data_IF_537573924728
#
_entry.id   IF_537573924728
#
_cell.length_a   1.000
_cell.length_b   1.000
_cell.length_c   1.000
_cell.angle_alpha   90.00
_cell.angle_beta   90.00
_cell.angle_gamma   90.00
#
_symmetry.space_group_name_H-M   'P 1'
#
loop_
_entity.id
_entity.type
_entity.pdbx_description
1 polymer ?
#
# COMPACT_ATOMS: atom_id res chain seq x y z
N UNK A 1 -24.90 0.77 -5.10
CA UNK A 1 -24.65 1.97 -4.32
C UNK A 1 -23.94 2.78 -5.17
N UNK A 2 -24.70 4.48 -4.96
CA UNK A 2 -23.42 5.39 -5.74
C UNK A 2 -23.22 6.05 -4.55
N UNK A 3 -21.44 5.99 -4.68
CA UNK A 3 -20.56 6.25 -3.11
C UNK A 3 -20.66 7.76 -3.20
N UNK A 4 -20.12 8.59 -1.95
CA UNK A 4 -20.19 9.86 -2.62
C UNK A 4 -18.97 10.23 -1.69
N UNK A 5 -18.32 11.24 -2.09
CA UNK A 5 -17.21 12.51 -1.45
C UNK A 5 -17.11 13.79 -1.94
N UNK A 6 -17.97 14.11 -0.54
CA UNK A 6 -17.64 15.91 -0.40
C UNK A 6 -16.80 16.67 0.97
N UNK A 7 -15.89 17.30 -0.04
CA UNK A 7 -15.06 18.18 0.73
C UNK A 7 -15.01 19.41 0.35
N UNK A 8 -14.92 20.41 1.67
CA UNK A 8 -14.58 21.65 2.21
C UNK A 8 -12.93 22.07 2.47
N UNK A 9 -12.27 22.94 1.92
CA UNK A 9 -11.23 23.15 2.29
C UNK A 9 -10.79 24.33 2.50
N UNK A 10 -10.48 24.67 3.44
CA UNK A 10 -10.23 26.45 3.52
C UNK A 10 -8.67 26.27 3.85
N UNK A 11 -8.22 27.35 3.30
CA UNK A 11 -6.70 27.62 3.47
C UNK A 11 -6.22 29.43 4.08
N UNK A 12 -5.50 28.77 5.20
CA UNK A 12 -5.29 30.36 5.91
C UNK A 12 -3.95 30.24 6.45
N UNK A 13 -3.19 31.61 6.22
CA UNK A 13 -1.99 32.24 6.52
C UNK A 13 -0.60 31.29 4.92
N UNK A 14 -1.11 32.29 4.37
CA UNK A 14 -0.35 31.74 3.06
C UNK A 14 0.99 31.30 2.83
N UNK A 15 1.66 32.27 3.81
CA UNK A 15 3.24 32.05 4.30
C UNK A 15 3.31 30.51 4.78
N UNK A 16 2.64 30.32 5.20
CA UNK A 16 2.91 28.64 6.36
C UNK A 16 1.87 27.90 5.84
N UNK A 17 0.93 28.43 4.83
CA UNK A 17 0.21 27.03 4.23
C UNK A 17 -0.28 26.53 4.79
N UNK A 18 -1.00 26.70 6.11
CA UNK A 18 -1.84 25.99 6.78
C UNK A 18 -3.38 25.77 6.04
N UNK A 19 -3.94 24.49 6.08
CA UNK A 19 -4.70 24.63 5.91
C UNK A 19 -6.17 23.45 6.78
N UNK A 20 -7.55 23.70 6.79
CA UNK A 20 -8.29 22.78 6.92
C UNK A 20 -9.19 22.28 5.95
N UNK A 21 -9.40 20.72 6.30
CA UNK A 21 -10.09 20.33 5.25
C UNK A 21 -11.28 19.44 6.02
N UNK A 22 -12.22 19.24 5.69
CA UNK A 22 -13.61 18.65 6.35
C UNK A 22 -13.98 17.60 5.20
N UNK A 23 -14.27 16.21 5.38
CA UNK A 23 -14.71 15.83 4.52
C UNK A 23 -15.78 14.89 4.65
N UNK A 24 -16.99 14.59 4.29
CA UNK A 24 -17.87 13.39 4.69
C UNK A 24 -17.72 12.97 3.22
N UNK A 25 -18.11 11.27 3.38
CA UNK A 25 -17.70 10.24 2.48
C UNK A 25 -18.33 8.83 2.59
N UNK A 26 -18.69 8.45 1.42
CA UNK A 26 -19.37 6.73 1.53
C UNK A 26 -18.29 6.05 -0.08
N UNK A 27 -17.20 5.59 0.11
CA UNK A 27 -16.81 5.22 -0.98
C UNK A 27 -15.61 4.00 -0.45
N UNK A 28 -15.56 3.59 -0.99
CA UNK A 28 -14.92 2.06 -1.67
C UNK A 28 -12.85 2.65 -1.40
N UNK A 29 -12.51 1.43 -0.11
CA UNK A 29 -11.04 1.67 -0.37
C UNK A 29 -10.34 0.43 -0.13
N UNK A 30 -9.37 0.58 -0.89
CA UNK A 30 -7.99 -0.63 -0.92
C UNK A 30 -7.56 -0.90 -0.14
N UNK A 31 -7.22 -1.69 0.82
CA UNK A 31 -6.76 -2.23 1.61
C UNK A 31 -5.11 -1.92 1.32
N UNK A 32 -3.73 -1.73 1.49
CA UNK A 32 -2.59 -1.56 1.42
C UNK A 32 -2.30 -1.01 -0.15
N UNK A 33 -2.87 0.11 -0.57
CA UNK A 33 -3.00 0.97 -1.57
C UNK A 33 -0.93 1.91 -2.03
N UNK A 34 -0.66 1.21 -1.07
CA UNK A 34 1.12 1.75 -0.71
C UNK A 34 2.00 0.58 -1.91
N UNK A 35 1.20 -0.39 -2.02
CA UNK A 35 2.09 -1.39 -3.18
C UNK A 35 1.57 -1.31 -4.13
N UNK A 36 0.65 -0.85 -4.59
CA UNK A 36 0.12 -0.76 -6.09
C UNK A 36 -0.68 0.39 -6.29
N UNK A 37 -0.51 1.16 -7.14
CA UNK A 37 -0.90 2.33 -7.38
C UNK A 37 -2.73 2.37 -7.84
N UNK A 38 -3.44 3.20 -7.32
CA UNK A 38 -4.80 2.74 -7.77
C UNK A 38 -4.83 2.59 -9.48
N UNK A 39 -3.89 3.75 -10.04
CA UNK A 39 -4.31 3.66 -11.77
C UNK A 39 -3.32 2.43 -12.12
N UNK A 40 -2.50 1.86 -11.58
CA UNK A 40 -1.78 0.78 -12.22
C UNK A 40 -2.87 -0.33 -11.98
N UNK A 41 -3.68 -0.65 -10.72
CA UNK A 41 -4.74 -1.46 -10.18
C UNK A 41 -5.61 -1.81 -10.92
N UNK A 42 -6.01 -0.24 -11.58
CA UNK A 42 -7.16 -0.37 -12.61
C UNK A 42 -7.02 -0.53 -14.07
N UNK A 43 -5.77 -0.49 -14.51
CA UNK A 43 -5.29 -0.86 -15.77
C UNK A 43 -4.85 -2.29 -15.76
N UNK A 44 -5.02 -3.09 -14.90
CA UNK A 44 -4.55 -4.48 -14.33
C UNK A 44 -5.83 -5.00 -14.28
N UNK A 45 -7.08 -4.66 -13.77
CA UNK A 45 -8.54 -4.71 -13.68
C UNK A 45 -9.05 -5.18 -15.02
N UNK A 46 -8.88 -3.35 -15.54
CA UNK A 46 -9.36 -3.66 -16.90
C UNK A 46 -8.96 -4.53 -18.12
N UNK A 47 -7.65 -4.37 -18.42
CA UNK A 47 -7.10 -4.75 -19.21
C UNK A 47 -6.83 -6.25 -19.26
N UNK A 48 -6.75 -7.11 -17.90
CA UNK A 48 -6.02 -8.66 -17.91
C UNK A 48 -6.80 -9.00 -17.07
N UNK A 49 -8.07 -8.77 -16.74
CA UNK A 49 -8.92 -9.15 -15.56
C UNK A 49 -8.28 -9.67 -14.64
N UNK A 50 -7.40 -9.25 -14.01
CA UNK A 50 -6.47 -8.89 -12.46
C UNK A 50 -7.20 -8.11 -11.89
N UNK A 51 -7.74 -8.33 -11.05
CA UNK A 51 -7.58 -7.19 -9.26
C UNK A 51 -6.81 -8.00 -8.11
N UNK A 52 -5.82 -7.05 -7.80
CA UNK A 52 -4.63 -7.00 -6.79
C UNK A 52 -5.27 -6.17 -5.54
N UNK A 53 -6.16 -5.85 -5.38
CA UNK A 53 -6.78 -5.35 -4.19
C UNK A 53 -7.84 -6.18 -3.79
N UNK A 54 -7.83 -5.60 -2.36
CA UNK A 54 -8.97 -5.78 -1.37
C UNK A 54 -9.52 -4.82 -1.00
N UNK A 55 -10.53 -4.71 -1.28
CA UNK A 55 -11.54 -3.36 -0.77
C UNK A 55 -12.63 -3.56 0.62
N UNK A 56 -12.95 -2.67 0.79
CA UNK A 56 -13.43 -2.13 1.95
C UNK A 56 -14.49 -0.90 1.94
N UNK A 57 -15.50 -0.68 2.16
CA UNK A 57 -16.59 0.25 2.39
C UNK A 57 -15.90 1.17 3.30
N UNK A 58 -15.65 2.07 3.60
CA UNK A 58 -15.59 3.15 4.35
C UNK A 58 -16.64 4.35 4.35
N UNK A 59 -17.88 4.53 5.12
CA UNK A 59 -18.79 5.83 5.38
C UNK A 59 -18.47 6.53 6.54
N UNK A 60 -18.29 7.66 6.52
CA UNK A 60 -17.60 8.48 7.36
C UNK A 60 -17.58 10.15 7.25
N UNK A 61 -16.72 10.76 8.13
CA UNK A 61 -16.58 11.94 8.27
C UNK A 61 -15.15 12.14 8.72
N UNK A 62 -15.00 12.97 8.26
CA UNK A 62 -13.11 13.29 8.82
C UNK A 62 -13.26 15.09 8.61
N UNK A 63 -12.32 15.63 9.71
CA UNK A 63 -11.42 16.56 9.60
C UNK A 63 -9.49 16.42 9.78
N UNK A 64 -9.55 17.34 9.09
CA UNK A 64 -8.25 17.19 8.74
C UNK A 64 -7.24 19.01 9.32
N UNK A 65 -6.43 19.12 9.93
CA UNK A 65 -5.33 20.06 9.70
C UNK A 65 -3.95 19.79 9.22
N UNK A 66 -3.78 20.69 8.09
CA UNK A 66 -2.44 20.66 6.78
C UNK A 66 -1.74 21.74 7.46
N UNK A 67 -0.42 21.38 7.10
CA UNK A 67 0.85 22.29 7.08
C UNK A 67 1.88 21.94 6.05
N UNK A 68 1.87 22.82 5.12
CA UNK A 68 2.71 22.59 4.14
C UNK A 68 4.38 23.23 4.26
N UNK A 69 5.10 21.98 4.31
CA UNK A 69 6.66 21.98 4.37
C UNK A 69 7.20 22.21 3.14
N UNK A 70 7.11 22.77 2.25
CA UNK A 70 7.93 23.04 0.76
C UNK A 70 6.45 22.97 -0.24
N UNK A 71 7.33 22.75 -1.35
CA UNK A 71 6.73 22.95 -2.38
C UNK A 71 5.56 21.11 -2.95
N UNK A 72 5.69 20.22 -2.61
CA UNK A 72 4.99 19.00 -2.33
C UNK A 72 5.57 18.27 -1.22
N UNK A 73 5.59 18.84 0.03
CA UNK A 73 6.14 18.25 1.46
C UNK A 73 4.92 18.87 2.36
N UNK A 74 4.04 17.95 3.16
CA UNK A 74 3.16 18.37 4.20
C UNK A 74 3.38 17.35 5.18
N UNK A 75 2.68 18.31 6.52
CA UNK A 75 2.13 17.51 7.67
C UNK A 75 1.08 17.65 7.87
N UNK A 76 0.24 16.39 8.12
CA UNK A 76 -1.41 16.80 8.37
C UNK A 76 -1.68 15.68 9.93
N UNK A 77 -2.73 16.36 10.73
CA UNK A 77 -3.31 15.45 11.74
C UNK A 77 -4.81 15.71 11.64
N UNK A 78 -5.30 14.83 11.47
CA UNK A 78 -6.56 13.78 10.96
C UNK A 78 -7.44 13.41 11.79
N UNK A 79 -8.76 13.99 12.08
CA UNK A 79 -9.94 12.93 13.03
C UNK A 79 -10.55 12.14 12.28
N UNK A 80 -10.83 11.30 11.99
CA UNK A 80 -11.97 10.13 11.27
C UNK A 80 -12.44 9.56 12.35
N UNK A 81 -14.25 9.82 11.71
CA UNK A 81 -15.55 8.91 12.52
C UNK A 81 -15.67 8.08 11.22
N UNK A 82 -15.80 6.55 11.30
CA UNK A 82 -15.97 6.07 10.07
C UNK A 82 -16.57 4.64 10.55
N UNK A 83 -17.61 4.11 9.65
CA UNK A 83 -18.03 2.54 9.65
C UNK A 83 -17.05 2.16 8.50
N UNK A 84 -16.61 1.09 8.43
CA UNK A 84 -16.00 0.38 7.75
C UNK A 84 -17.12 -1.37 7.77
N UNK A 85 -17.35 -1.10 6.40
CA UNK A 85 -18.44 -2.54 5.70
C UNK A 85 -17.65 -3.65 5.04
N UNK A 86 -17.53 -4.56 5.18
CA UNK A 86 -16.86 -5.65 4.25
C UNK A 86 -17.95 -6.13 2.73
N UNK A 87 -17.07 -5.66 1.78
CA UNK A 87 -17.67 -5.72 0.19
C UNK A 87 -17.79 -7.66 -0.29
N UNK A 88 -18.22 -7.43 -0.70
CA UNK A 88 -18.37 -8.70 -1.95
C UNK A 88 -17.55 -8.53 -3.46
N UNK A 89 -17.95 -9.59 -3.76
CA UNK A 89 -16.93 -9.60 -5.39
C UNK A 89 -17.82 -8.52 -6.09
N UNK A 90 -16.94 -7.61 -6.87
CA UNK A 90 -17.64 -6.93 -8.17
C UNK A 90 -17.59 -7.44 -9.11
N UNK A 91 -18.22 -8.04 -10.15
CA UNK A 91 -17.93 -8.03 -12.00
C UNK A 91 -17.61 -7.18 -12.25
N UNK A 92 -16.40 -6.94 -12.37
CA UNK A 92 -16.03 -5.01 -13.09
C UNK A 92 -16.30 -5.97 -14.83
N UNK A 93 -16.88 -4.70 -15.96
CA UNK A 93 -15.76 -4.95 -16.97
C UNK A 93 -14.75 -5.14 -17.34
N UNK A 94 -13.76 -5.74 -17.88
CA UNK A 94 -12.83 -6.13 -18.77
C UNK A 94 -12.55 -6.34 -20.18
N UNK A 95 -11.55 -6.19 -20.52
CA UNK A 95 -11.14 -5.94 -22.35
C UNK A 95 -10.61 -7.48 -22.64
N UNK A 96 -10.28 -8.48 -21.87
CA UNK A 96 -9.29 -9.45 -22.38
C UNK A 96 -10.24 -10.36 -21.17
N UNK A 97 -11.05 -11.06 -21.60
CA UNK A 97 -11.67 -12.06 -20.61
C UNK A 97 -10.78 -13.59 -20.79
N UNK A 98 -10.58 -13.91 -19.56
CA UNK A 98 -9.61 -15.23 -19.41
C UNK A 98 -10.31 -16.54 -19.15
N UNK A 99 -11.75 -16.15 -18.85
CA UNK A 99 -12.61 -17.57 -18.86
C UNK A 99 -12.39 -17.44 -17.00
N UNK A 100 -11.54 -16.97 -16.42
CA UNK A 100 -11.63 -17.06 -14.88
C UNK A 100 -12.69 -16.61 -14.15
N UNK A 101 -13.07 -16.72 -12.93
CA UNK A 101 -14.20 -16.10 -12.37
C UNK A 101 -13.46 -14.96 -11.56
N UNK A 102 -13.92 -13.53 -11.33
CA UNK A 102 -12.87 -12.56 -10.32
C UNK A 102 -12.54 -13.40 -9.14
N UNK A 103 -11.39 -12.80 -8.83
CA UNK A 103 -10.79 -13.36 -7.65
C UNK A 103 -12.11 -12.19 -6.36
N UNK A 104 -12.31 -13.40 -5.19
CA UNK A 104 -12.97 -12.93 -4.31
C UNK A 104 -12.46 -11.89 -3.37
N UNK A 105 -13.14 -10.97 -2.94
CA UNK A 105 -13.00 -10.05 -1.94
C UNK A 105 -13.12 -10.74 -0.79
N UNK A 106 -11.99 -10.76 0.11
CA UNK A 106 -11.94 -11.18 1.17
C UNK A 106 -12.91 -10.12 2.56
N UNK A 107 -13.71 -11.42 3.04
CA UNK A 107 -14.36 -10.92 4.32
C UNK A 107 -13.72 -9.92 5.54
N UNK A 108 -13.98 -8.85 5.55
CA UNK A 108 -13.19 -7.78 6.35
C UNK A 108 -13.78 -7.66 7.65
N UNK A 109 -13.46 -7.07 8.69
CA UNK A 109 -14.08 -6.85 9.86
C UNK A 109 -14.97 -5.33 9.77
N UNK A 110 -16.25 -5.62 10.01
CA UNK A 110 -16.92 -4.68 9.85
C UNK A 110 -17.42 -4.00 11.24
N UNK A 111 -17.58 -2.58 11.43
CA UNK A 111 -17.83 -1.71 12.73
C UNK A 111 -17.67 -0.09 12.85
N UNK A 112 -17.42 0.52 13.38
CA UNK A 112 -17.59 1.64 14.10
C UNK A 112 -16.22 2.28 14.55
N UNK A 113 -15.83 2.80 13.78
CA UNK A 113 -14.14 3.40 14.16
C UNK A 113 -13.24 4.68 14.28
N UNK A 114 -13.08 5.71 15.31
CA UNK A 114 -12.60 6.86 15.32
C UNK A 114 -11.27 6.36 15.17
N UNK A 115 -10.58 7.24 14.63
CA UNK A 115 -9.12 7.18 14.07
C UNK A 115 -8.66 8.75 14.51
N UNK A 116 -7.16 8.99 15.61
CA UNK A 116 -6.73 10.17 15.22
C UNK A 116 -5.36 9.47 14.23
N UNK A 117 -5.11 9.92 13.11
CA UNK A 117 -3.84 10.01 12.31
C UNK A 117 -2.93 11.02 12.78
N UNK A 118 -1.75 11.29 12.49
CA UNK A 118 -0.47 11.93 11.86
C UNK A 118 0.43 11.44 10.82
N UNK A 119 0.42 12.39 9.60
CA UNK A 119 0.87 12.27 8.54
C UNK A 119 1.99 12.81 7.98
N UNK A 120 3.01 12.72 7.60
CA UNK A 120 4.00 13.83 7.08
C UNK A 120 4.37 12.92 5.76
N UNK A 121 4.52 13.60 4.66
CA UNK A 121 4.83 13.20 3.19
C UNK A 121 5.94 14.51 3.20
N UNK A 122 7.38 14.27 3.03
CA UNK A 122 8.48 14.92 1.96
C UNK A 122 8.39 14.62 0.42
N UNK A 123 8.56 15.34 -0.30
CA UNK A 123 8.87 15.14 -1.52
C UNK A 123 9.60 16.40 -2.25
N UNK A 124 11.09 15.81 -2.33
CA UNK A 124 12.10 16.19 -2.91
C UNK A 124 12.57 15.70 -4.59
N UNK A 125 11.81 14.72 -4.45
CA UNK A 125 12.54 14.05 -6.16
C UNK A 125 11.99 15.45 -7.36
N UNK A 126 12.99 15.09 -7.96
CA UNK A 126 12.93 15.83 -9.46
C UNK A 126 11.66 16.11 -10.18
N UNK A 127 11.23 14.68 -10.15
CA UNK A 127 9.79 14.17 -11.06
C UNK A 127 9.27 13.48 -9.91
N UNK A 128 7.49 13.56 -10.05
CA UNK A 128 6.86 12.36 -9.27
C UNK A 128 6.74 11.27 -10.52
N UNK A 129 6.81 11.33 -11.59
CA UNK A 129 6.46 10.15 -12.32
C UNK A 129 8.01 9.07 -12.67
N UNK A 130 9.00 9.68 -13.32
CA UNK A 130 10.19 9.48 -13.52
C UNK A 130 11.08 10.03 -12.61
N UNK A 131 11.03 10.16 -11.26
CA UNK A 131 12.38 10.53 -10.56
C UNK A 131 13.85 9.75 -10.73
N UNK A 132 14.82 10.71 -11.24
CA UNK A 132 16.29 10.10 -10.94
C UNK A 132 16.99 10.66 -10.03
N UNK A 133 16.79 11.87 -9.35
CA UNK A 133 17.19 12.11 -7.98
C UNK A 133 16.04 12.59 -6.92
N UNK A 134 16.22 12.62 -5.59
CA UNK A 134 15.64 12.71 -4.27
C UNK A 134 15.31 12.13 -3.70
N UNK A 135 14.39 12.78 -2.71
CA UNK A 135 13.79 11.87 -1.59
C UNK A 135 12.38 11.82 -1.45
N UNK A 136 11.63 10.95 -1.32
CA UNK A 136 10.17 10.58 -0.69
C UNK A 136 10.18 10.19 0.23
N UNK A 137 9.11 10.59 1.09
CA UNK A 137 9.47 9.71 2.60
C UNK A 137 7.61 10.14 2.99
N UNK A 138 6.97 9.36 3.02
CA UNK A 138 5.54 8.80 3.60
C UNK A 138 5.47 8.30 4.68
N UNK A 139 5.57 8.98 6.07
CA UNK A 139 5.42 8.67 7.39
C UNK A 139 4.22 8.44 8.13
N UNK A 140 3.58 8.17 8.10
CA UNK A 140 1.89 7.67 9.07
C UNK A 140 1.72 7.34 10.49
N UNK A 141 1.34 7.69 11.72
CA UNK A 141 1.09 6.86 12.63
C UNK A 141 -0.54 7.24 12.71
N UNK A 142 -1.17 6.32 13.11
CA UNK A 142 -2.57 6.09 13.41
C UNK A 142 -3.25 5.36 14.82
N UNK A 143 -3.54 6.38 15.41
CA UNK A 143 -4.49 5.35 16.66
C UNK A 143 -5.56 5.58 16.30
N UNK A 144 -5.99 4.38 16.56
CA UNK A 144 -7.59 3.81 16.74
C UNK A 144 -8.37 3.34 18.04
N UNK A 145 -9.80 3.71 17.74
CA UNK A 145 -10.31 2.87 18.81
C UNK A 145 -12.17 2.52 17.78
N UNK A 146 -12.10 1.37 17.95
CA UNK A 146 -13.17 0.98 17.24
C UNK A 146 -14.27 -0.26 18.33
N UNK A 147 -15.30 0.06 17.96
CA UNK A 147 -16.48 -1.11 17.98
C UNK A 147 -16.53 -2.42 17.18
N UNK A 148 -16.73 -3.43 16.67
CA UNK A 148 -16.69 -4.38 15.36
C UNK A 148 -18.20 -5.51 16.04
N UNK A 149 -18.81 -5.63 14.90
CA UNK A 149 -20.29 -6.05 14.67
C UNK A 149 -20.03 -7.49 14.45
N UNK A 150 -19.37 -7.51 13.13
CA UNK A 150 -19.29 -8.64 12.75
C UNK A 150 -17.55 -8.88 12.10
N UNK A 151 -17.02 -9.75 11.92
CA UNK A 151 -15.25 -10.16 11.64
C UNK A 151 -15.24 -10.87 10.60
N UNK A 152 -14.32 -10.96 9.91
CA UNK A 152 -13.41 -11.96 8.68
C UNK A 152 -12.93 -12.95 8.87
N UNK A 153 -13.22 -13.96 8.57
CA UNK A 153 -12.81 -15.56 9.25
C UNK A 153 -11.50 -15.29 9.51
N UNK A 154 -10.83 -14.49 9.34
CA UNK A 154 -9.24 -14.65 9.54
C UNK A 154 -8.94 -13.78 10.47
N UNK A 155 -10.23 -13.41 11.07
CA UNK A 155 -9.78 -11.58 12.62
C UNK A 155 -9.37 -12.57 13.46
N UNK A 156 -8.60 -11.97 14.46
CA UNK A 156 -8.10 -12.50 15.49
C UNK A 156 -8.49 -11.86 16.61
N UNK A 157 -9.43 -10.52 16.04
CA UNK A 157 -9.95 -9.54 17.23
C UNK A 157 -11.04 -10.27 17.75
N UNK A 158 -11.77 -11.13 16.41
CA UNK A 158 -12.84 -11.86 17.54
C UNK A 158 -12.54 -13.11 18.06
N UNK A 159 -11.27 -13.33 18.59
CA UNK A 159 -11.01 -14.01 19.94
C UNK A 159 -10.89 -13.09 21.00
N UNK A 160 -11.32 -12.30 21.24
CA UNK A 160 -11.68 -10.87 22.58
C UNK A 160 -12.54 -10.68 22.61
N UNK A 161 -13.26 -10.26 23.79
CA UNK A 161 -14.88 -10.20 23.98
C UNK A 161 -15.45 -8.85 22.93
N UNK A 162 -15.92 -9.20 22.27
CA UNK A 162 -17.09 -8.49 20.84
C UNK A 162 -17.65 -7.28 21.77
N UNK A 163 -18.00 -6.81 23.49
CA UNK A 163 -18.59 -6.14 23.94
C UNK A 163 -17.41 -4.97 23.92
N UNK A 164 -15.79 -5.11 23.82
CA UNK A 164 -15.27 -4.25 24.25
C UNK A 164 -14.64 -3.29 22.96
N UNK A 165 -14.47 -2.20 23.19
CA UNK A 165 -13.59 -1.45 22.08
C UNK A 165 -12.56 -1.97 21.88
N UNK A 166 -11.95 -2.28 20.26
CA UNK A 166 -10.83 -2.35 20.20
C UNK A 166 -9.80 -1.38 19.93
N UNK A 167 -8.89 -0.75 20.68
CA UNK A 167 -7.72 -0.12 20.20
C UNK A 167 -6.17 -0.93 19.83
N UNK A 168 -5.98 0.31 19.15
CA UNK A 168 -4.54 -0.20 18.46
C UNK A 168 -3.98 1.77 17.91
N UNK A 169 -2.56 1.35 18.37
CA UNK A 169 -1.65 1.88 17.41
C UNK A 169 -0.90 1.27 15.98
N UNK A 170 -0.77 1.50 15.10
CA UNK A 170 -0.35 1.74 13.78
C UNK A 170 0.90 2.32 13.35
N UNK A 171 1.82 2.63 12.76
CA UNK A 171 2.94 3.43 12.02
C UNK A 171 3.35 2.42 10.96
N UNK A 172 3.81 3.60 10.08
CA UNK A 172 4.13 2.74 8.75
C UNK A 172 4.67 4.25 8.14
N UNK A 173 5.95 4.19 7.37
CA UNK A 173 7.23 4.58 6.91
C UNK A 173 7.02 4.01 5.34
N UNK A 174 6.97 4.80 4.43
CA UNK A 174 7.66 4.40 3.18
C UNK A 174 8.58 6.03 2.60
N UNK A 175 10.18 5.14 3.00
CA UNK A 175 11.02 6.06 2.38
C UNK A 175 11.81 5.34 0.91
N UNK A 176 12.23 6.65 0.25
CA UNK A 176 12.63 6.08 -1.38
C UNK A 176 13.66 7.45 -1.50
N UNK A 177 14.57 6.48 -2.00
CA UNK A 177 16.11 7.46 -2.56
C UNK A 177 16.41 7.28 -3.24
N UNK A 178 16.58 8.00 -4.53
CA UNK A 178 16.67 7.80 -6.06
C UNK A 178 18.01 8.76 -6.13
N UNK A 179 18.86 7.87 -6.67
CA UNK A 179 20.05 8.49 -7.10
C UNK A 179 20.83 8.03 -8.63
N UNK A 180 21.16 8.96 -9.35
CA UNK A 180 21.17 8.85 -11.23
C UNK A 180 23.12 9.12 -10.60
N UNK A 181 23.28 7.67 -10.96
CA UNK A 181 24.95 7.34 -10.65
C UNK A 181 25.54 8.67 -11.86
N UNK A 182 24.86 7.74 -13.24
CA UNK A 182 25.72 8.50 -14.67
C UNK A 182 24.44 8.39 -15.41
N UNK A 183 24.50 9.43 -16.72
CA UNK A 183 23.72 9.50 -17.48
C UNK A 183 23.03 8.65 -17.73
N UNK A 184 23.28 7.44 -18.06
CA UNK A 184 22.80 5.54 -18.04
C UNK A 184 22.61 4.72 -17.01
N UNK A 185 22.85 5.38 -16.04
CA UNK A 185 22.64 4.67 -14.81
C UNK A 185 22.02 5.46 -13.54
N UNK A 186 21.32 4.50 -12.45
CA UNK A 186 20.37 4.68 -11.70
C UNK A 186 20.69 3.55 -10.48
N UNK A 187 20.72 4.52 -9.10
CA UNK A 187 20.40 3.03 -8.48
C UNK A 187 19.39 3.58 -7.10
N UNK A 188 18.20 2.97 -7.14
CA UNK A 188 16.80 3.13 -6.27
C UNK A 188 17.43 2.09 -5.21
N UNK A 189 16.41 3.43 -4.15
CA UNK A 189 16.42 2.13 -2.64
C UNK A 189 14.89 2.77 -2.05
N UNK A 190 14.39 1.76 -1.76
CA UNK A 190 13.39 1.85 -1.04
C UNK A 190 13.24 0.97 0.49
N UNK A 191 12.49 1.72 1.53
CA UNK A 191 12.41 1.25 2.61
C UNK A 191 11.06 1.42 3.02
N UNK A 192 10.36 0.36 3.29
CA UNK A 192 8.66 -0.06 3.71
C UNK A 192 8.97 -0.59 5.30
N UNK A 193 8.55 -0.12 5.77
CA UNK A 193 8.51 -0.24 7.53
C UNK A 193 7.24 0.00 8.08
N UNK A 194 6.50 -1.08 8.82
CA UNK A 194 5.10 -0.87 8.82
C UNK A 194 4.77 -1.73 9.98
N UNK A 195 3.57 -1.42 10.94
CA UNK A 195 2.88 -2.22 11.64
C UNK A 195 1.99 -1.60 12.75
N UNK A 196 1.79 -2.97 13.66
CA UNK A 196 1.11 -2.69 14.64
C UNK A 196 2.10 -1.84 16.00
N UNK A 197 2.19 -1.57 16.70
CA UNK A 197 3.04 -0.34 17.67
C UNK A 197 2.47 -1.20 19.26
N UNK A 198 1.24 -0.68 19.35
CA UNK A 198 0.52 -0.84 20.54
C UNK A 198 -0.69 -1.30 20.49
N UNK A 199 -1.59 -1.91 21.58
CA UNK A 199 -3.19 -2.03 21.97
C UNK A 199 -3.43 -3.08 21.47
N UNK A 200 -4.30 -3.59 21.35
CA UNK A 200 -5.08 -4.85 20.83
C UNK A 200 -4.42 -5.07 19.20
N UNK A 201 -4.86 -6.47 18.66
CA UNK A 201 -4.31 -7.01 17.48
C UNK A 201 -5.21 -6.19 16.48
N UNK A 202 -4.33 -5.72 15.01
CA UNK A 202 -4.98 -4.82 13.81
C UNK A 202 -6.45 -5.74 13.42
N UNK A 203 -7.25 -4.68 13.33
CA UNK A 203 -8.40 -5.42 12.30
C UNK A 203 -7.99 -5.76 10.59
N UNK A 204 -8.48 -6.67 10.30
CA UNK A 204 -7.93 -6.89 8.61
C UNK A 204 -7.82 -6.06 7.69
N UNK A 205 -8.28 -4.50 7.88
CA UNK A 205 -8.28 -3.73 6.89
C UNK A 205 -6.93 -2.60 7.59
N UNK A 206 -6.33 -3.16 8.02
CA UNK A 206 -4.74 -2.87 8.43
C UNK A 206 -3.86 -3.41 8.46
N UNK A 207 -3.87 -4.89 8.49
CA UNK A 207 -2.97 -5.50 8.56
C UNK A 207 -1.94 -5.98 7.23
N UNK A 208 -1.02 -6.22 6.58
CA UNK A 208 -0.07 -6.18 5.76
C UNK A 208 0.36 -7.45 5.04
N UNK A 209 0.56 -7.66 4.15
CA UNK A 209 1.24 -8.92 3.02
C UNK A 209 2.07 -7.96 2.10
N UNK A 210 2.92 -9.31 1.56
CA UNK A 210 4.10 -9.21 0.74
C UNK A 210 3.75 -10.14 -0.29
N UNK A 211 4.80 -9.94 -1.33
CA UNK A 211 4.58 -10.90 -3.03
C UNK A 211 3.98 -9.69 -4.26
N UNK A 212 4.46 -9.93 -4.95
CA UNK A 212 4.10 -9.22 -6.28
C UNK A 212 4.79 -7.96 -6.50
N UNK A 213 4.19 -7.12 -7.56
CA UNK A 213 4.65 -6.16 -7.80
C UNK A 213 4.93 -4.55 -6.98
N UNK A 214 6.07 -4.16 -6.59
CA UNK A 214 5.35 -3.09 -5.06
C UNK A 214 6.02 -3.50 -4.12
N UNK A 215 6.36 -4.76 -4.14
CA UNK A 215 6.98 -5.52 -2.59
C UNK A 215 8.05 -6.55 -3.22
N UNK A 216 8.07 -7.40 -3.25
CA UNK A 216 9.02 -8.92 -3.92
C UNK A 216 8.50 -9.16 -5.58
N UNK A 217 8.96 -8.46 -6.54
CA UNK A 217 8.89 -9.34 -8.07
C UNK A 217 8.93 -10.68 -8.39
N UNK A 218 9.07 -11.14 -8.97
CA UNK A 218 9.13 -12.67 -9.14
C UNK A 218 8.07 -13.39 -8.19
N UNK A 219 7.28 -12.97 -7.07
CA UNK A 219 6.28 -13.83 -6.30
C UNK A 219 4.70 -13.34 -6.77
N UNK A 220 3.93 -14.29 -6.73
CA UNK A 220 2.15 -13.70 -6.94
C UNK A 220 2.16 -12.72 -5.75
N UNK A 221 1.29 -12.23 -6.21
CA UNK A 221 0.76 -11.17 -5.58
C UNK A 221 0.37 -11.53 -4.32
N UNK A 222 0.60 -10.93 -3.05
CA UNK A 222 -0.18 -11.52 -1.87
C UNK A 222 0.08 -12.79 -1.12
N UNK A 223 1.23 -13.60 -1.85
CA UNK A 223 0.47 -14.95 -2.13
C UNK A 223 1.84 -15.57 -1.47
N UNK A 224 2.74 -15.17 -1.07
CA UNK A 224 3.71 -15.80 -0.69
C UNK A 224 4.96 -15.82 -0.26
N UNK A 225 4.69 -14.12 1.25
CA UNK A 225 6.03 -14.88 2.10
C UNK A 225 4.97 -15.45 3.69
N UNK A 226 3.87 -15.82 3.09
CA UNK A 226 2.73 -16.36 3.93
C UNK A 226 3.03 -17.72 3.60
N UNK A 227 3.41 -18.67 2.33
CA UNK A 227 3.44 -19.44 2.23
C UNK A 227 3.92 -20.71 1.98
N UNK A 228 5.30 -20.87 2.33
CA UNK A 228 6.37 -21.95 2.98
C UNK A 228 6.35 -22.46 4.21
N UNK A 229 6.35 -21.57 5.07
CA UNK A 229 5.97 -21.96 6.57
C UNK A 229 5.79 -20.99 7.64
N UNK A 230 4.46 -20.28 7.25
CA UNK A 230 3.29 -18.93 8.43
C UNK A 230 3.74 -18.83 8.91
N UNK A 231 5.57 -18.79 9.42
CA UNK A 231 6.34 -18.13 10.43
C UNK A 231 5.99 -16.96 10.94
N UNK A 232 6.22 -16.30 9.25
CA UNK A 232 6.29 -14.45 9.47
C UNK A 232 4.98 -13.89 9.97
N UNK A 233 3.88 -14.53 9.28
CA UNK A 233 2.53 -14.01 9.22
C UNK A 233 1.50 -14.32 10.02
N UNK A 234 1.83 -15.27 10.92
CA UNK A 234 0.80 -15.92 11.71
C UNK A 234 0.66 -17.65 11.04
N UNK A 235 -0.21 -18.35 11.79
CA UNK A 235 -0.38 -19.93 12.00
C UNK A 235 -1.00 -20.65 10.93
N UNK A 236 -2.08 -19.52 10.47
CA UNK A 236 -2.91 -20.31 9.38
C UNK A 236 -2.51 -20.27 7.92
N UNK A 237 -2.42 -20.93 7.43
CA UNK A 237 -2.24 -21.41 5.71
C UNK A 237 -2.98 -19.89 4.60
N UNK A 238 -2.04 -19.34 3.87
CA UNK A 238 -2.73 -18.23 3.25
C UNK A 238 -3.69 -18.72 2.14
N UNK A 239 -4.25 -19.10 2.33
CA UNK A 239 -6.12 -19.32 0.95
C UNK A 239 -6.16 -18.37 0.24
N UNK A 240 -6.17 -18.61 -0.84
CA UNK A 240 -6.98 -17.68 -1.77
C UNK A 240 -8.06 -17.24 -1.56
N UNK A 241 -8.25 -16.23 -1.59
CA UNK A 241 -9.52 -15.57 -1.05
C UNK A 241 -9.03 -15.18 0.67
N UNK A 242 -7.61 -15.17 0.79
CA UNK A 242 -7.64 -14.52 2.46
C UNK A 242 -7.28 -13.56 2.40
N UNK A 243 -7.57 -12.50 3.11
CA UNK A 243 -7.15 -11.25 2.97
C UNK A 243 -5.53 -11.11 4.25
N UNK A 244 -4.52 -10.05 4.45
CA UNK A 244 -3.33 -9.72 4.33
C UNK A 244 -3.32 -10.34 5.91
N UNK A 245 -2.16 -10.84 6.73
CA UNK A 245 -2.15 -11.58 7.86
C UNK A 245 -1.33 -10.81 8.67
N UNK A 246 0.05 -10.36 7.69
CA UNK A 246 0.90 -9.83 8.88
C UNK A 246 0.83 -8.44 9.46
N UNK A 247 0.98 -8.16 11.33
CA UNK A 247 0.95 -7.11 11.77
C UNK A 247 2.05 -6.54 11.66
N UNK A 248 2.99 -6.99 11.02
CA UNK A 248 4.44 -6.16 10.59
C UNK A 248 5.14 -6.14 9.91
N UNK A 249 5.36 -5.77 8.96
CA UNK A 249 6.19 -5.30 7.52
C UNK A 249 7.72 -4.79 7.54
N UNK A 250 8.43 -5.49 7.00
CA UNK A 250 9.99 -4.46 6.81
C UNK A 250 10.48 -5.03 5.14
N UNK A 251 10.75 -4.10 4.40
CA UNK A 251 11.23 -4.24 3.14
C UNK A 251 12.20 -3.14 2.39
N UNK A 252 13.32 -3.77 2.21
CA UNK A 252 14.22 -2.88 1.71
C UNK A 252 14.49 -3.15 0.25
N UNK A 253 14.13 -3.00 -1.03
CA UNK A 253 14.02 -3.20 -1.83
C UNK A 253 15.44 -2.63 -2.17
N UNK A 254 16.31 -2.76 -3.39
CA UNK A 254 17.60 -1.91 -4.32
C UNK A 254 17.20 -2.32 -5.89
N UNK A 255 16.57 -1.25 -6.53
CA UNK A 255 16.63 -1.53 -7.64
C UNK A 255 17.94 -0.85 -8.97
N UNK A 256 18.38 -1.36 -9.38
CA UNK A 256 19.67 -0.94 -10.36
C UNK A 256 18.88 -0.89 -11.57
N UNK A 257 18.63 0.46 -12.36
CA UNK A 257 18.47 0.72 -13.81
C UNK A 257 19.64 1.35 -14.39
N UNK A 258 19.47 0.48 -15.49
CA UNK A 258 20.96 0.84 -16.40
C UNK A 258 19.98 1.33 -18.11
N UNK A 259 20.49 2.03 -18.74
CA UNK A 259 19.81 2.21 -20.15
C UNK A 259 20.88 1.41 -21.11
N UNK A 260 21.09 1.25 -21.68
CA UNK A 260 21.65 0.55 -23.19
C UNK A 260 21.49 1.23 -24.28
N UNK A 261 21.14 2.13 -24.71
CA UNK A 261 21.04 2.86 -25.22
C UNK A 261 19.35 3.89 -25.70
N UNK A 262 19.56 4.66 -26.93
CA UNK A 262 18.57 5.53 -28.01
C UNK A 262 18.02 5.12 -28.84
N UNK A 263 17.06 3.98 -29.12
CA UNK A 263 17.38 4.03 -30.48
C UNK A 263 16.21 5.01 -30.89
N UNK A 264 16.33 6.01 -32.25
CA UNK A 264 15.56 6.50 -33.22
C UNK A 264 14.78 5.70 -34.00
N UNK A 265 13.34 5.52 -33.60
CA UNK A 265 12.52 4.49 -35.10
C UNK A 265 11.80 6.28 -35.82
N UNK A 266 11.82 6.29 -36.77
CA UNK A 266 11.68 7.83 -37.42
C UNK A 266 11.74 8.94 -36.34
N UNK A 267 10.81 9.88 -36.15
CA UNK A 267 10.86 10.78 -35.51
C UNK A 267 11.09 10.74 -33.69
N UNK A 268 10.34 9.52 -33.72
CA UNK A 268 10.36 9.30 -32.15
C UNK A 268 11.48 8.36 -31.28
N UNK A 269 11.96 8.75 -30.40
CA UNK A 269 13.25 8.16 -29.73
C UNK A 269 12.80 7.09 -28.18
N UNK A 270 12.84 6.06 -28.68
CA UNK A 270 12.72 4.81 -27.99
C UNK A 270 13.66 4.43 -27.48
N UNK A 271 13.48 4.98 -26.08
CA UNK A 271 14.53 4.50 -24.91
C UNK A 271 14.34 3.34 -24.38
N UNK A 272 15.25 2.44 -24.90
CA UNK A 272 15.10 1.00 -24.33
C UNK A 272 16.00 0.62 -23.14
N UNK A 273 15.46 0.10 -21.95
CA UNK A 273 15.99 -0.18 -20.16
C UNK A 273 15.56 -1.58 -20.28
N UNK A 274 16.99 -1.90 -20.34
CA UNK A 274 17.10 -3.53 -19.99
C UNK A 274 17.64 -3.32 -18.53
N UNK A 275 17.18 -4.42 -18.01
CA UNK A 275 17.16 -4.88 -16.86
C UNK A 275 17.45 -4.46 -15.29
N UNK A 276 16.02 -5.03 -14.70
CA UNK A 276 15.66 -4.91 -13.10
C UNK A 276 16.92 -6.10 -12.31
N UNK A 277 18.17 -6.24 -11.81
CA UNK A 277 18.72 -6.82 -10.27
C UNK A 277 18.08 -7.07 -9.52
N UNK A 278 17.01 -7.73 -8.96
CA UNK A 278 16.87 -7.62 -7.65
C UNK A 278 17.87 -8.89 -6.39
N UNK A 279 18.52 -8.02 -5.88
CA UNK A 279 19.17 -8.71 -4.28
C UNK A 279 18.47 -8.85 -3.30
N UNK A 280 18.14 -10.29 -3.49
CA UNK A 280 17.39 -10.76 -2.15
C UNK A 280 17.88 -10.12 -0.64
N UNK A 281 17.49 -9.54 0.34
CA UNK A 281 18.22 -9.62 1.57
C UNK A 281 17.83 -10.89 2.22
N UNK A 282 18.60 -11.74 2.51
CA UNK A 282 18.63 -13.14 3.10
C UNK A 282 18.82 -12.33 4.60
N UNK A 283 17.59 -12.67 5.34
CA UNK A 283 17.17 -13.10 6.47
C UNK A 283 16.67 -14.53 6.67
N UNK A 284 17.91 -14.83 6.28
CA UNK A 284 18.08 -16.61 6.93
C UNK A 284 19.35 -16.78 7.45
N UNK A 285 18.91 -18.17 8.35
CA UNK A 285 20.44 -18.20 9.43
C UNK A 285 21.04 -18.98 8.03
N UNK A 286 22.67 -19.22 8.50
CA UNK A 286 23.87 -19.60 7.19
C UNK A 286 23.91 -20.85 7.36
N UNK A 287 22.99 -21.68 6.70
CA UNK A 287 23.05 -23.12 6.02
C UNK A 287 22.35 -23.01 4.20
N UNK A 288 23.05 -23.38 3.54
CA UNK A 288 22.93 -23.44 2.22
C UNK A 288 22.84 -21.79 0.93
N UNK A 289 24.04 -21.46 1.08
CA UNK A 289 23.94 -20.27 0.25
C UNK A 289 24.28 -20.56 -1.41
N UNK A 290 22.65 -20.54 -2.14
CA UNK A 290 22.95 -20.61 -3.43
C UNK A 290 22.84 -19.40 -3.98
N UNK A 291 23.80 -18.66 -4.55
CA UNK A 291 23.95 -17.59 -5.37
C UNK A 291 22.82 -17.54 -6.62
N UNK A 292 21.80 -17.35 -6.51
CA UNK A 292 20.49 -16.91 -7.64
C UNK A 292 20.96 -15.48 -8.06
N UNK A 293 20.83 -15.06 -8.96
CA UNK A 293 20.90 -14.03 -9.29
C UNK A 293 19.71 -14.24 -10.40
N UNK A 294 18.47 -13.64 -10.22
CA UNK A 294 17.47 -13.48 -11.22
C UNK A 294 17.50 -12.18 -11.73
N UNK A 295 17.75 -12.18 -12.90
CA UNK A 295 17.66 -11.32 -13.95
C UNK A 295 16.40 -11.61 -15.49
N UNK A 296 15.30 -10.45 -14.79
CA UNK A 296 14.17 -11.02 -16.07
C UNK A 296 14.94 -9.70 -17.01
N UNK A 297 14.96 -10.16 -18.56
CA UNK A 297 14.96 -9.62 -19.43
C UNK A 297 13.44 -8.81 -19.80
N UNK A 298 13.98 -7.74 -20.15
CA UNK A 298 12.36 -6.25 -20.45
C UNK A 298 11.91 -6.51 -21.38
#
# INVERSE_FOLDING_TARGET
NVGHLATAGFRFWHERKLGLDIASYDVVDGTESWQLGEPEAGLAAFFLHRDYNDYFGRHGASVAGSLGLGRQSRAQIELRDERWVSLGVRDVFTVFKNGEPWRDNPRMDDGRVHVGAISVVVDTRNDAWAPLYGWFINATYENARGRFDSFGASSRIARFNPSNPVRYGRAFLDLRRYNRISPNAQLNMRLVLGGWVHGDELPLERRFSVGGVGTIPGFDFRRRLAGTDNAECGKLPVLPGNPAQCERVALLPLEYRSSLGERSVGSTNLGTYTGRCWRRPTLAPPAAAGRGRLCQPG
#
